data_IF_615934049811
#
_entry.id   IF_615934049811
#
_cell.length_a   1.000
_cell.length_b   1.000
_cell.length_c   1.000
_cell.angle_alpha   90.00
_cell.angle_beta   90.00
_cell.angle_gamma   90.00
#
_symmetry.space_group_name_H-M   'P 1'
#
loop_
_entity.id
_entity.type
_entity.pdbx_description
1 polymer ?
#
# COMPACT_ATOMS: atom_id res chain seq x y z
N UNK A 1 -11.44 -47.16 52.91
CA UNK A 1 -12.01 -47.19 54.04
C UNK A 1 -14.09 -47.45 54.50
N UNK A 2 -13.98 -48.33 54.09
CA UNK A 2 -15.61 -48.38 54.31
C UNK A 2 -16.93 -47.62 53.05
N UNK A 3 -17.68 -48.10 52.07
CA UNK A 3 -18.32 -49.59 52.68
C UNK A 3 -19.64 -49.50 52.86
N UNK A 4 -20.70 -49.33 52.40
CA UNK A 4 -22.03 -49.87 52.77
C UNK A 4 -23.01 -49.40 51.86
N UNK A 5 -23.69 -50.18 51.12
CA UNK A 5 -24.73 -51.62 51.14
C UNK A 5 -25.92 -51.25 51.38
N UNK A 6 -27.03 -51.34 50.84
CA UNK A 6 -28.14 -51.94 51.25
C UNK A 6 -29.05 -52.34 50.56
N UNK A 7 -29.01 -53.68 49.77
CA UNK A 7 -30.39 -54.83 49.97
C UNK A 7 -31.26 -54.30 49.15
N UNK A 8 -31.93 -55.06 47.52
CA UNK A 8 -32.70 -56.40 47.98
C UNK A 8 -34.15 -56.32 47.68
N UNK A 9 -34.59 -56.49 47.28
CA UNK A 9 -35.01 -58.22 46.84
C UNK A 9 -36.20 -58.38 45.90
N UNK A 10 -36.21 -59.87 45.00
CA UNK A 10 -37.36 -60.38 44.70
C UNK A 10 -37.56 -60.31 42.96
N UNK A 11 -37.80 -61.52 42.32
CA UNK A 11 -37.86 -62.57 42.14
C UNK A 11 -38.07 -62.91 40.60
N UNK A 12 -37.35 -64.45 40.67
CA UNK A 12 -37.82 -64.97 39.50
C UNK A 12 -39.16 -66.00 38.61
N UNK A 13 -39.57 -65.57 37.36
CA UNK A 13 -39.39 -67.17 36.81
C UNK A 13 -39.48 -67.20 35.29
N UNK A 14 -39.42 -69.01 35.25
CA UNK A 14 -38.67 -68.95 33.67
C UNK A 14 -39.92 -69.49 32.84
N UNK A 15 -40.02 -69.57 31.62
CA UNK A 15 -40.29 -70.70 30.80
C UNK A 15 -39.92 -70.57 29.33
N UNK A 16 -39.39 -71.73 28.73
CA UNK A 16 -38.90 -71.86 27.43
C UNK A 16 -40.25 -72.52 26.37
N UNK A 17 -40.54 -72.57 25.32
CA UNK A 17 -40.42 -72.92 24.36
C UNK A 17 -40.65 -72.65 23.09
N UNK A 18 -39.48 -72.99 22.20
CA UNK A 18 -39.89 -73.33 20.62
C UNK A 18 -41.07 -73.74 19.94
N UNK A 19 -40.98 -73.51 18.56
CA UNK A 19 -41.29 -74.17 17.66
C UNK A 19 -42.10 -73.21 16.37
N UNK A 20 -41.19 -73.82 15.28
CA UNK A 20 -41.46 -73.70 13.70
C UNK A 20 -41.88 -72.18 13.01
N UNK A 21 -41.68 -71.90 12.21
CA UNK A 21 -41.97 -70.76 11.12
C UNK A 21 -43.05 -71.87 10.04
N UNK A 22 -43.91 -70.85 9.70
CA UNK A 22 -44.06 -71.35 7.94
C UNK A 22 -44.06 -70.10 6.97
N UNK A 23 -43.30 -69.61 5.52
CA UNK A 23 -43.36 -68.53 5.20
C UNK A 23 -44.25 -68.53 3.51
N UNK A 24 -44.86 -67.99 3.04
CA UNK A 24 -44.90 -66.66 3.11
C UNK A 24 -46.53 -65.73 2.33
N UNK A 25 -46.77 -64.72 2.27
CA UNK A 25 -47.31 -64.76 0.70
C UNK A 25 -46.17 -63.52 -0.03
N UNK A 26 -45.99 -63.50 -1.12
CA UNK A 26 -45.03 -62.46 -2.12
C UNK A 26 -45.98 -60.97 -1.86
N UNK A 27 -45.46 -60.26 -1.32
CA UNK A 27 -45.90 -58.43 -1.90
C UNK A 27 -44.85 -58.21 -2.59
N UNK A 28 -45.52 -57.40 -4.51
CA UNK A 28 -44.70 -57.10 -5.00
C UNK A 28 -44.19 -55.64 -4.79
N UNK A 29 -43.45 -55.10 -3.75
CA UNK A 29 -42.98 -53.70 -3.89
C UNK A 29 -42.55 -52.67 -5.09
N UNK A 30 -43.71 -52.81 -6.00
CA UNK A 30 -43.04 -51.43 -6.97
C UNK A 30 -42.18 -50.45 -6.06
N UNK A 31 -40.82 -50.50 -6.92
CA UNK A 31 -39.92 -49.83 -6.90
C UNK A 31 -40.38 -48.25 -7.54
N UNK A 32 -40.69 -47.44 -6.21
CA UNK A 32 -40.75 -45.83 -6.69
C UNK A 32 -39.51 -45.50 -7.45
N UNK A 33 -39.21 -44.37 -8.69
CA UNK A 33 -37.64 -43.98 -8.37
C UNK A 33 -37.85 -43.00 -8.02
N UNK A 34 -36.87 -42.74 -6.84
CA UNK A 34 -36.05 -41.87 -6.09
C UNK A 34 -35.46 -41.36 -7.30
N UNK A 35 -36.39 -39.75 -7.28
CA UNK A 35 -35.76 -38.64 -8.05
C UNK A 35 -34.62 -38.32 -7.56
N UNK A 36 -33.83 -37.88 -8.00
CA UNK A 36 -32.29 -37.14 -7.33
C UNK A 36 -32.78 -35.77 -7.19
N UNK A 37 -32.46 -35.54 -6.18
CA UNK A 37 -32.65 -34.11 -5.30
C UNK A 37 -32.14 -33.24 -6.48
N UNK A 38 -32.74 -32.13 -7.48
CA UNK A 38 -32.27 -31.14 -8.06
C UNK A 38 -31.92 -30.30 -6.32
N UNK A 39 -30.33 -30.09 -6.70
CA UNK A 39 -29.95 -29.24 -5.68
C UNK A 39 -28.69 -28.18 -5.93
N UNK A 40 -29.53 -27.29 -6.43
CA UNK A 40 -29.01 -25.66 -7.09
C UNK A 40 -28.50 -24.78 -5.82
N UNK A 41 -29.28 -25.21 -5.10
CA UNK A 41 -28.33 -24.43 -3.47
C UNK A 41 -27.55 -24.85 -3.07
N UNK A 42 -27.30 -26.13 -2.82
CA UNK A 42 -25.72 -26.67 -3.29
C UNK A 42 -24.91 -26.59 -3.79
N UNK A 43 -25.13 -26.13 -5.00
CA UNK A 43 -24.02 -25.84 -6.32
C UNK A 43 -24.13 -24.26 -5.82
N UNK A 44 -25.00 -23.72 -5.67
CA UNK A 44 -25.19 -22.19 -5.59
C UNK A 44 -24.14 -21.76 -4.11
N UNK A 45 -24.07 -23.20 -3.26
CA UNK A 45 -23.42 -22.00 -2.05
C UNK A 45 -21.82 -22.43 -2.37
N UNK A 46 -21.67 -23.73 -2.95
CA UNK A 46 -20.24 -24.12 -3.55
C UNK A 46 -19.76 -22.93 -4.37
N UNK A 47 -20.73 -22.73 -5.44
CA UNK A 47 -19.85 -21.23 -6.61
C UNK A 47 -19.56 -19.84 -5.64
N UNK A 48 -20.39 -19.90 -4.29
CA UNK A 48 -19.84 -18.39 -3.83
C UNK A 48 -19.00 -18.82 -2.62
N UNK A 49 -18.25 -20.13 -2.31
CA UNK A 49 -17.50 -20.21 -2.28
C UNK A 49 -16.25 -19.95 -2.69
N UNK A 50 -16.20 -20.57 -3.69
CA UNK A 50 -15.03 -20.54 -4.84
C UNK A 50 -14.91 -19.31 -5.03
N UNK A 51 -16.00 -18.54 -5.27
CA UNK A 51 -15.64 -16.77 -5.69
C UNK A 51 -15.42 -16.20 -4.59
N UNK A 52 -16.00 -16.46 -3.14
CA UNK A 52 -15.29 -15.30 -2.54
C UNK A 52 -13.72 -16.53 -2.31
N UNK A 53 -13.18 -17.19 -2.30
CA UNK A 53 -11.80 -18.19 -2.39
C UNK A 53 -11.27 -17.36 -3.27
N UNK A 54 -11.75 -16.78 -4.51
CA UNK A 54 -10.81 -16.49 -5.93
C UNK A 54 -10.57 -15.26 -4.89
N UNK A 55 -11.78 -14.38 -4.96
CA UNK A 55 -11.61 -13.11 -4.37
C UNK A 55 -10.20 -12.99 -3.27
N UNK A 56 -10.51 -14.23 -2.25
CA UNK A 56 -9.40 -13.68 -1.16
C UNK A 56 -8.18 -13.70 -1.86
N UNK A 57 -7.91 -14.66 -2.41
CA UNK A 57 -6.56 -15.26 -3.25
C UNK A 57 -6.00 -14.29 -4.11
N UNK A 58 -7.10 -13.53 -4.87
CA UNK A 58 -6.68 -12.48 -5.72
C UNK A 58 -6.01 -11.24 -4.63
N UNK A 59 -7.51 -10.55 -3.65
CA UNK A 59 -6.80 -9.86 -3.13
C UNK A 59 -5.42 -9.72 -1.93
N UNK A 60 -5.00 -11.21 -2.37
CA UNK A 60 -4.04 -11.53 -1.07
C UNK A 60 -2.37 -11.56 -1.99
N UNK A 61 -2.91 -11.79 -3.40
CA UNK A 61 -2.24 -11.88 -4.72
C UNK A 61 -1.66 -10.75 -5.11
N UNK A 62 -2.70 -9.75 -5.15
CA UNK A 62 -2.52 -7.78 -5.59
C UNK A 62 -1.70 -7.35 -4.24
N UNK A 63 -1.76 -7.92 -3.06
CA UNK A 63 -1.19 -7.15 -1.75
C UNK A 63 0.08 -7.68 -1.65
N UNK A 64 -0.02 -9.00 -2.08
CA UNK A 64 1.90 -9.38 -1.89
C UNK A 64 2.83 -9.13 -3.21
N UNK A 65 1.94 -7.83 -4.04
CA UNK A 65 2.83 -7.00 -5.43
C UNK A 65 3.60 -5.44 -4.60
N UNK A 66 3.02 -4.99 -3.59
CA UNK A 66 3.20 -3.67 -2.74
C UNK A 66 4.46 -4.11 -1.90
N UNK A 67 5.04 -3.19 -1.23
CA UNK A 67 6.08 -3.72 -0.07
C UNK A 67 4.96 -3.38 1.76
N UNK A 68 6.11 -4.34 2.19
CA UNK A 68 5.68 -4.02 3.38
C UNK A 68 5.58 -2.73 3.93
N UNK A 69 4.42 -2.47 4.93
CA UNK A 69 4.50 -1.15 5.40
C UNK A 69 4.41 -1.62 7.33
N UNK A 70 5.18 -1.36 7.62
CA UNK A 70 5.36 -1.08 9.22
C UNK A 70 4.97 0.65 10.35
N UNK A 71 4.14 0.54 10.32
CA UNK A 71 4.34 1.80 11.58
C UNK A 71 3.93 1.85 12.74
N UNK A 72 5.44 2.43 13.15
CA UNK A 72 5.36 2.31 14.57
C UNK A 72 5.80 3.75 15.15
N UNK A 73 5.13 3.27 16.58
CA UNK A 73 5.53 4.55 17.59
C UNK A 73 6.78 3.83 18.43
N UNK A 74 7.48 5.18 18.20
CA UNK A 74 9.09 4.87 19.64
C UNK A 74 8.74 5.43 20.65
N UNK A 75 7.97 6.14 20.79
CA UNK A 75 7.94 6.89 22.26
C UNK A 75 6.61 7.51 22.19
N UNK A 76 5.66 6.32 23.00
CA UNK A 76 4.26 6.13 23.36
C UNK A 76 4.93 6.77 24.30
N UNK A 77 5.25 7.47 25.13
CA UNK A 77 5.21 8.19 26.16
C UNK A 77 4.92 9.88 25.50
N UNK A 78 5.48 10.24 25.00
CA UNK A 78 5.82 11.55 24.20
C UNK A 78 3.86 11.91 23.67
N UNK A 79 3.82 13.39 24.51
CA UNK A 79 2.40 13.96 23.67
C UNK A 79 1.96 13.95 22.23
N UNK A 80 3.05 13.88 21.68
CA UNK A 80 2.94 14.03 19.88
C UNK A 80 2.98 12.85 19.51
N UNK A 81 3.49 11.42 19.65
CA UNK A 81 3.58 10.30 19.38
C UNK A 81 2.06 9.47 19.93
N UNK A 82 1.77 10.09 21.11
CA UNK A 82 0.10 9.40 21.19
C UNK A 82 -0.85 10.32 20.51
N UNK A 83 -0.33 11.28 19.91
CA UNK A 83 -1.22 12.18 19.31
C UNK A 83 -1.19 11.25 17.72
N UNK A 84 -0.08 11.43 17.50
CA UNK A 84 0.10 10.17 16.22
C UNK A 84 -0.56 9.30 15.83
N UNK A 85 -0.57 8.15 16.78
CA UNK A 85 -1.06 6.86 17.02
C UNK A 85 -2.43 7.42 16.96
N UNK A 86 -2.98 7.60 18.21
CA UNK A 86 -4.61 7.68 17.66
C UNK A 86 -5.13 9.03 16.64
N UNK A 87 -4.33 9.81 15.71
CA UNK A 87 -4.92 10.35 14.85
C UNK A 87 -4.57 9.51 12.99
N UNK A 88 -3.62 8.88 13.31
CA UNK A 88 -3.35 8.14 12.18
C UNK A 88 -2.71 6.51 12.07
N UNK A 89 -2.21 6.40 13.00
CA UNK A 89 -2.21 4.71 13.50
C UNK A 89 -3.21 4.10 13.66
N UNK A 90 -4.00 4.14 14.49
CA UNK A 90 -5.37 3.33 14.71
C UNK A 90 -6.21 3.43 14.24
N UNK A 91 -6.44 4.30 13.08
CA UNK A 91 -7.58 4.44 11.72
C UNK A 91 -6.89 3.90 10.67
N UNK A 92 -5.47 3.54 10.33
CA UNK A 92 -4.98 3.10 9.18
C UNK A 92 -4.61 4.26 7.95
N UNK A 93 -4.65 5.60 8.42
CA UNK A 93 -4.68 6.72 7.87
C UNK A 93 -2.83 7.22 7.58
N UNK A 94 -1.73 6.34 8.30
CA UNK A 94 -0.59 6.18 8.22
C UNK A 94 -0.09 5.58 7.15
N UNK A 95 -1.10 4.07 7.17
CA UNK A 95 -0.38 3.21 6.01
C UNK A 95 -0.93 3.95 4.59
N UNK A 96 -2.24 4.42 4.74
CA UNK A 96 -2.67 4.81 3.25
C UNK A 96 -1.79 6.06 2.68
N UNK A 97 -1.69 6.85 3.29
CA UNK A 97 -0.80 8.17 2.91
C UNK A 97 0.74 7.58 2.89
N UNK A 98 1.25 6.43 3.23
CA UNK A 98 2.87 6.03 2.69
C UNK A 98 2.03 5.24 1.35
N UNK A 99 1.28 4.55 1.40
CA UNK A 99 0.78 3.68 -0.18
C UNK A 99 0.25 5.00 -1.37
N UNK A 100 -0.21 6.08 -0.39
CA UNK A 100 -0.66 6.85 -1.91
C UNK A 100 0.40 7.80 -1.77
N UNK A 101 1.52 8.15 -1.32
CA UNK A 101 2.53 9.09 -0.99
C UNK A 101 3.68 7.88 -2.44
N UNK A 102 3.56 6.57 -2.31
CA UNK A 102 4.10 6.13 -3.10
C UNK A 102 4.05 5.89 -4.41
N UNK A 103 2.73 5.50 -4.54
CA UNK A 103 1.82 5.23 -5.60
C UNK A 103 2.20 6.69 -6.68
N UNK A 104 2.29 7.69 -5.93
CA UNK A 104 2.33 9.13 -7.03
C UNK A 104 3.80 8.80 -7.14
N UNK A 105 4.66 8.83 -6.44
CA UNK A 105 6.01 9.28 -6.65
C UNK A 105 6.40 8.32 -7.76
N UNK A 106 6.19 6.78 -7.47
CA UNK A 106 6.39 6.10 -8.68
C UNK A 106 5.88 6.04 -9.74
N UNK A 107 4.83 6.97 -9.70
CA UNK A 107 4.03 7.03 -11.27
C UNK A 107 4.92 7.92 -12.14
N UNK A 108 5.69 9.42 -11.25
CA UNK A 108 6.36 10.29 -11.92
C UNK A 108 7.96 9.37 -11.92
N UNK A 109 8.19 8.63 -11.22
CA UNK A 109 10.15 8.35 -11.75
C UNK A 109 9.68 6.92 -12.27
N UNK A 110 9.24 6.37 -12.56
CA UNK A 110 8.62 4.85 -13.36
C UNK A 110 7.96 5.13 -14.12
N UNK A 111 7.71 5.64 -15.17
CA UNK A 111 6.26 5.86 -15.82
C UNK A 111 6.25 4.76 -17.07
N UNK A 112 7.45 3.81 -17.21
CA UNK A 112 7.05 2.70 -18.33
C UNK A 112 8.23 1.75 -17.76
N UNK A 113 8.64 0.35 -18.56
CA UNK A 113 9.44 -0.13 -18.46
C UNK A 113 11.01 0.01 -18.69
N UNK A 114 10.92 0.94 -19.37
CA UNK A 114 12.08 1.68 -19.82
C UNK A 114 12.99 2.08 -18.56
N UNK A 115 12.06 2.70 -17.37
CA UNK A 115 12.86 3.19 -15.93
C UNK A 115 12.51 2.13 -14.90
N UNK A 116 13.25 1.30 -14.58
CA UNK A 116 13.44 0.23 -14.03
C UNK A 116 13.39 0.58 -12.17
N UNK A 117 12.53 0.02 -11.40
CA UNK A 117 11.92 0.62 -10.42
C UNK A 117 13.32 -0.01 -9.64
N UNK A 118 13.54 0.77 -8.87
CA UNK A 118 13.83 1.00 -6.70
C UNK A 118 13.28 -0.19 -6.31
N UNK A 119 14.11 -1.64 -5.93
CA UNK A 119 13.45 -2.38 -5.33
C UNK A 119 13.47 -1.97 -3.67
N UNK A 120 12.00 -1.79 -3.40
CA UNK A 120 11.58 -1.17 -1.77
C UNK A 120 10.68 -2.77 -1.51
N UNK A 121 11.37 -3.67 -0.43
CA UNK A 121 10.60 -4.42 -0.12
C UNK A 121 9.95 -3.96 1.39
N UNK A 122 10.31 -3.54 2.10
CA UNK A 122 9.67 -2.79 3.02
C UNK A 122 10.04 -1.57 3.69
N UNK A 123 9.20 -0.46 3.91
CA UNK A 123 8.84 0.74 4.66
C UNK A 123 9.04 1.00 6.15
N UNK A 124 9.13 1.23 6.55
CA UNK A 124 9.28 1.28 8.86
C UNK A 124 8.56 2.82 8.92
N UNK A 125 7.68 3.46 8.78
CA UNK A 125 7.67 4.62 9.36
C UNK A 125 7.33 4.84 10.87
N UNK A 126 8.30 5.89 11.55
CA UNK A 126 7.92 5.94 12.84
C UNK A 126 8.10 7.28 13.35
N UNK A 127 7.40 7.93 14.42
CA UNK A 127 7.73 9.03 15.29
C UNK A 127 9.09 9.16 15.95
N UNK A 128 9.89 10.10 15.82
CA UNK A 128 11.09 10.27 16.19
C UNK A 128 10.69 10.86 18.09
N UNK A 129 11.18 10.41 18.54
CA UNK A 129 11.20 10.73 20.23
C UNK A 129 11.28 12.01 20.28
N UNK A 130 12.10 12.53 19.73
CA UNK A 130 13.10 13.89 19.79
C UNK A 130 12.52 15.02 18.51
N UNK A 131 12.91 16.07 18.75
CA UNK A 131 12.79 16.55 17.27
C UNK A 131 13.95 16.50 16.25
N UNK A 132 13.84 16.28 14.86
CA UNK A 132 15.04 16.36 14.15
C UNK A 132 15.48 17.18 13.78
N UNK A 133 16.37 17.43 13.36
CA UNK A 133 16.75 18.81 12.10
C UNK A 133 15.99 18.97 10.67
N UNK A 134 15.72 18.25 10.52
CA UNK A 134 15.06 17.54 9.44
C UNK A 134 13.25 17.32 8.98
N UNK A 135 12.24 17.32 8.59
CA UNK A 135 11.12 17.78 8.87
C UNK A 135 10.81 15.95 8.77
N UNK A 136 12.16 14.87 8.28
CA UNK A 136 11.68 13.87 8.29
C UNK A 136 13.25 13.06 7.76
N UNK A 137 13.78 12.22 8.12
CA UNK A 137 14.65 11.64 7.89
C UNK A 137 14.78 10.18 7.44
N UNK A 138 15.32 9.72 6.37
CA UNK A 138 15.44 8.52 5.57
C UNK A 138 16.62 7.71 5.99
N UNK A 139 16.68 6.22 6.55
CA UNK A 139 17.79 5.51 6.55
C UNK A 139 17.38 4.36 5.87
N UNK A 140 18.38 3.91 5.77
CA UNK A 140 18.71 1.94 4.89
C UNK A 140 18.48 1.10 6.60
N UNK A 141 17.30 -0.07 5.84
CA UNK A 141 17.03 -1.06 7.35
C UNK A 141 18.06 -1.89 7.48
N UNK A 142 17.88 -3.07 7.84
CA UNK A 142 18.59 -4.52 7.95
C UNK A 142 18.92 -5.23 7.02
N UNK A 143 18.20 -4.82 5.90
CA UNK A 143 18.05 -5.84 5.08
C UNK A 143 17.57 -4.77 3.36
N UNK A 144 18.52 -5.68 2.07
CA UNK A 144 18.46 -4.73 0.78
C UNK A 144 16.94 -4.46 0.82
N UNK A 145 16.87 -3.08 0.79
CA UNK A 145 15.25 -2.98 0.17
C UNK A 145 14.02 -2.30 1.62
N UNK A 146 14.66 -2.45 2.75
CA UNK A 146 14.24 -2.02 3.86
C UNK A 146 14.52 -1.04 3.92
N UNK A 147 13.73 0.26 4.19
CA UNK A 147 13.85 1.64 4.88
C UNK A 147 12.96 2.08 5.73
N UNK A 148 13.43 2.85 6.15
CA UNK A 148 13.47 3.57 8.13
C UNK A 148 12.91 5.18 7.42
N UNK A 149 11.49 5.44 7.96
CA UNK A 149 11.52 7.22 7.74
C UNK A 149 11.14 7.34 8.71
N UNK A 150 12.06 8.34 9.48
CA UNK A 150 11.52 8.58 10.67
C UNK A 150 11.16 10.25 10.41
N UNK A 151 9.94 10.27 11.26
CA UNK A 151 9.35 11.82 10.98
C UNK A 151 9.62 12.92 12.46
N UNK A 152 9.78 13.94 12.45
CA UNK A 152 9.99 14.83 13.89
C UNK A 152 8.72 14.88 14.15
N UNK A 153 8.93 15.31 15.48
CA UNK A 153 7.90 15.53 16.54
C UNK A 153 7.15 16.89 16.52
N UNK A 154 7.85 17.68 15.52
CA UNK A 154 7.52 19.02 15.62
C UNK A 154 6.31 19.21 14.72
N UNK A 155 6.34 17.99 13.40
CA UNK A 155 4.92 18.12 12.81
C UNK A 155 3.56 17.79 13.13
N UNK A 156 4.00 17.51 14.61
CA UNK A 156 1.89 17.11 14.98
C UNK A 156 2.30 18.37 16.11
N UNK A 157 2.92 19.56 16.06
CA UNK A 157 2.47 20.67 16.65
C UNK A 157 2.07 21.55 15.53
N UNK A 158 2.17 21.33 14.40
CA UNK A 158 1.45 22.09 13.43
C UNK A 158 0.06 22.42 13.69
N UNK A 159 -0.14 23.83 12.68
CA UNK A 159 -1.94 23.99 12.96
C UNK A 159 -2.26 23.12 11.86
N UNK A 160 -1.95 22.51 11.03
CA UNK A 160 -2.60 22.01 9.84
C UNK A 160 -1.90 20.81 10.36
N UNK A 161 -2.17 19.98 11.53
CA UNK A 161 -1.50 18.42 11.49
C UNK A 161 -1.81 17.50 10.27
N UNK A 162 -2.74 17.58 9.42
CA UNK A 162 -3.52 16.32 8.56
C UNK A 162 -2.21 16.59 7.43
N UNK A 163 -2.30 17.79 6.69
CA UNK A 163 -1.27 18.16 5.65
C UNK A 163 0.07 18.34 5.94
N UNK A 164 0.38 18.59 7.37
CA UNK A 164 1.53 18.65 7.79
C UNK A 164 2.29 17.17 7.68
N UNK A 165 1.58 16.23 8.23
CA UNK A 165 2.05 14.70 8.26
C UNK A 165 2.04 14.17 6.63
N UNK A 166 0.56 14.31 5.70
CA UNK A 166 0.85 14.45 4.77
C UNK A 166 2.38 14.40 3.98
N UNK A 167 2.97 15.61 3.99
CA UNK A 167 3.74 16.18 3.39
C UNK A 167 4.71 15.57 3.97
N UNK A 168 5.43 15.76 5.23
CA UNK A 168 6.66 14.78 5.51
C UNK A 168 6.13 13.20 5.25
N UNK A 169 5.05 12.28 5.08
CA UNK A 169 5.47 11.33 4.76
C UNK A 169 5.65 11.16 3.06
N UNK A 170 5.15 12.43 2.75
CA UNK A 170 5.45 12.45 0.99
C UNK A 170 6.68 12.51 0.90
N UNK A 171 7.63 13.39 1.17
CA UNK A 171 8.94 13.88 1.11
C UNK A 171 10.02 12.86 2.14
N UNK A 172 9.68 12.07 2.88
CA UNK A 172 9.64 10.45 2.97
C UNK A 172 9.84 9.40 1.88
N UNK A 173 8.59 9.64 1.48
CA UNK A 173 8.34 8.20 0.35
C UNK A 173 9.27 8.69 -0.92
N UNK A 174 9.85 10.50 -1.19
CA UNK A 174 10.48 10.38 -2.12
C UNK A 174 11.64 10.43 -1.97
N UNK A 175 12.28 10.49 -0.88
CA UNK A 175 13.62 9.87 -0.63
C UNK A 175 13.45 8.36 -0.91
N UNK A 176 12.82 7.00 -0.47
CA UNK A 176 12.65 5.80 -0.21
C UNK A 176 13.06 5.55 -1.81
N UNK A 177 12.05 5.75 -2.43
CA UNK A 177 11.83 5.70 -3.69
C UNK A 177 13.43 6.47 -4.94
N UNK A 178 13.59 7.38 -4.39
CA UNK A 178 15.18 7.80 -5.44
C UNK A 178 16.37 7.55 -5.26
N UNK A 179 16.77 6.89 -6.15
CA UNK A 179 18.01 6.42 -6.40
C UNK A 179 18.74 7.55 -5.75
N UNK A 180 20.12 6.95 -4.76
CA UNK A 180 20.97 7.84 -3.87
C UNK A 180 22.22 8.15 -5.26
N UNK A 181 22.33 7.28 -6.53
CA UNK A 181 23.74 7.53 -7.28
C UNK A 181 25.26 6.63 -6.20
N UNK A 182 24.35 5.74 -5.79
CA UNK A 182 25.35 4.84 -4.85
C UNK A 182 25.56 5.64 -3.67
N UNK A 183 25.12 6.89 -2.90
CA UNK A 183 25.63 7.52 -2.26
C UNK A 183 26.09 8.63 -2.38
N UNK A 184 26.64 9.05 -4.00
CA UNK A 184 27.51 9.67 -4.61
C UNK A 184 26.65 11.16 -5.04
N UNK A 185 25.05 10.98 -4.92
CA UNK A 185 24.31 12.39 -5.01
C UNK A 185 24.57 13.67 -4.40
N UNK A 186 25.09 14.58 -4.60
CA UNK A 186 24.97 15.89 -3.88
C UNK A 186 23.54 15.61 -3.40
N UNK A 187 23.50 16.34 -1.67
CA UNK A 187 22.37 16.04 -0.87
C UNK A 187 21.27 17.10 -1.37
N UNK A 188 22.10 18.39 -2.08
CA UNK A 188 21.21 19.45 -2.64
C UNK A 188 20.41 19.11 -3.92
N UNK A 189 21.05 17.74 -4.81
CA UNK A 189 20.25 17.78 -5.56
C UNK A 189 19.04 16.51 -5.24
N UNK A 190 19.18 15.89 -4.24
CA UNK A 190 18.30 15.08 -3.93
C UNK A 190 16.82 15.51 -3.30
N UNK A 191 17.80 16.71 -2.35
CA UNK A 191 16.79 17.71 -1.72
C UNK A 191 15.68 18.60 -2.51
N UNK A 192 16.32 19.17 -3.69
CA UNK A 192 15.54 19.57 -4.93
C UNK A 192 14.75 18.49 -5.36
N UNK A 193 14.97 17.49 -5.83
CA UNK A 193 13.69 16.52 -6.52
C UNK A 193 12.97 15.92 -5.52
N UNK A 194 13.32 15.94 -4.35
CA UNK A 194 12.23 15.32 -3.24
C UNK A 194 11.35 16.93 -3.07
N UNK A 195 11.44 18.14 -3.08
CA UNK A 195 10.45 19.11 -3.23
C UNK A 195 10.03 19.26 -4.49
N UNK A 196 10.26 19.29 -5.57
CA UNK A 196 9.79 18.97 -6.63
C UNK A 196 8.56 17.48 -6.84
N UNK A 197 9.16 16.60 -6.46
CA UNK A 197 8.20 15.21 -5.79
C UNK A 197 6.79 16.07 -5.07
N UNK A 198 7.56 16.55 -4.22
CA UNK A 198 6.12 16.64 -3.24
C UNK A 198 5.33 18.27 -3.46
N UNK A 199 5.70 19.60 -4.10
CA UNK A 199 5.43 20.42 -4.59
C UNK A 199 3.93 19.84 -5.80
N UNK A 200 4.55 19.23 -7.02
CA UNK A 200 3.63 18.52 -7.61
C UNK A 200 2.71 17.07 -7.10
N UNK A 201 2.49 17.33 -6.07
CA UNK A 201 1.06 16.52 -5.13
C UNK A 201 0.14 17.37 -4.67
N UNK A 202 0.44 18.74 -5.23
CA UNK A 202 -0.57 19.77 -4.70
C UNK A 202 -0.93 19.88 -3.07
N UNK A 203 -0.22 19.53 -2.51
CA UNK A 203 -0.28 19.36 -0.93
C UNK A 203 0.60 20.35 -0.59
N UNK A 204 1.74 20.76 -1.01
CA UNK A 204 2.09 22.30 -0.62
C UNK A 204 1.99 23.57 -2.11
N UNK A 205 1.15 24.50 -1.25
CA UNK A 205 0.67 25.39 -2.26
C UNK A 205 2.18 25.47 -2.79
N UNK A 206 2.53 26.11 -3.97
CA UNK A 206 3.91 26.43 -4.58
C UNK A 206 4.07 27.89 -4.38
N UNK A 207 4.45 28.12 -3.34
CA UNK A 207 5.22 29.65 -2.92
C UNK A 207 6.38 30.13 -3.73
N UNK A 208 6.50 29.60 -4.47
CA UNK A 208 8.05 29.48 -5.40
C UNK A 208 7.55 29.51 -6.97
N UNK A 209 6.82 29.66 -7.54
CA UNK A 209 6.65 30.50 -8.48
C UNK A 209 6.39 31.74 -9.05
N UNK A 210 6.94 32.80 -9.83
CA UNK A 210 6.48 33.93 -9.98
C UNK A 210 5.55 34.29 -11.13
N UNK A 211 4.63 35.47 -10.26
CA UNK A 211 3.66 36.13 -11.32
C UNK A 211 3.67 35.70 -12.81
N UNK A 212 2.74 35.04 -13.49
CA UNK A 212 1.94 35.19 -13.90
C UNK A 212 0.92 34.23 -14.65
N UNK A 213 -0.51 34.53 -14.47
CA UNK A 213 -1.66 33.81 -15.34
C UNK A 213 -2.50 32.78 -14.89
N UNK A 214 -3.22 33.22 -13.73
CA UNK A 214 -4.35 32.12 -13.36
C UNK A 214 -5.23 31.68 -14.96
N UNK A 215 -5.11 31.06 -15.80
CA UNK A 215 -6.16 30.66 -16.66
C UNK A 215 -5.62 29.41 -17.70
N UNK A 216 -5.31 28.39 -16.96
CA UNK A 216 -4.84 27.45 -17.83
C UNK A 216 -5.70 25.90 -17.25
N UNK A 217 -6.30 25.45 -16.76
CA UNK A 217 -7.31 24.68 -16.15
C UNK A 217 -7.54 23.74 -17.62
N UNK A 218 -6.50 22.77 -17.83
CA UNK A 218 -7.18 21.31 -18.73
C UNK A 218 -6.20 20.91 -19.57
N UNK A 219 -4.92 21.62 -19.85
CA UNK A 219 -3.88 20.86 -20.16
C UNK A 219 -2.42 21.31 -19.57
N UNK A 220 -2.20 19.79 -19.05
CA UNK A 220 -0.66 20.76 -18.55
C UNK A 220 0.50 21.24 -19.45
N UNK A 221 0.89 22.08 -19.09
CA UNK A 221 1.87 22.60 -20.19
C UNK A 221 2.72 22.14 -20.50
N UNK A 222 3.68 21.96 -21.75
CA UNK A 222 4.52 20.74 -22.07
C UNK A 222 5.51 20.62 -21.28
N UNK A 223 5.98 22.11 -20.92
CA UNK A 223 7.04 21.77 -19.56
C UNK A 223 7.04 21.21 -18.48
N UNK A 224 5.97 21.08 -18.05
CA UNK A 224 5.53 20.06 -16.97
C UNK A 224 5.55 18.53 -17.24
N UNK A 225 5.28 18.09 -18.09
CA UNK A 225 5.71 16.75 -19.00
C UNK A 225 7.09 17.00 -19.31
N UNK A 226 8.22 17.81 -19.55
CA UNK A 226 9.55 18.29 -20.06
C UNK A 226 10.05 17.50 -18.85
N UNK A 227 9.96 18.42 -17.80
CA UNK A 227 10.30 18.46 -16.08
C UNK A 227 9.80 17.33 -15.61
N UNK A 228 9.03 16.45 -15.84
CA UNK A 228 8.14 15.09 -14.80
C UNK A 228 9.95 14.08 -15.58
N UNK A 229 9.66 14.07 -17.03
CA UNK A 229 10.47 13.61 -17.51
C UNK A 229 11.86 13.14 -17.03
N UNK A 230 12.65 14.52 -16.82
CA UNK A 230 13.44 14.95 -16.49
C UNK A 230 14.01 14.36 -15.41
N UNK A 231 13.08 14.57 -14.52
CA UNK A 231 13.15 14.22 -12.68
C UNK A 231 12.92 12.63 -13.14
N UNK A 232 12.85 12.09 -13.81
CA UNK A 232 12.38 10.10 -13.76
C UNK A 232 13.91 9.68 -14.59
N UNK A 233 14.35 10.56 -15.74
CA UNK A 233 15.25 10.29 -16.08
C UNK A 233 16.85 10.54 -15.34
N UNK A 234 16.56 11.71 -14.62
CA UNK A 234 17.69 12.02 -13.05
C UNK A 234 17.65 10.69 -12.40
N UNK A 235 16.48 10.68 -12.09
CA UNK A 235 16.44 9.54 -10.69
C UNK A 235 16.87 7.50 -11.69
N UNK A 236 16.37 7.57 -13.05
CA UNK A 236 17.47 6.41 -13.33
C UNK A 236 18.96 6.51 -13.57
N UNK A 237 19.61 7.38 -13.76
CA UNK A 237 20.80 7.73 -13.94
C UNK A 237 21.25 8.01 -12.81
N UNK A 238 20.84 7.67 -11.58
CA UNK A 238 21.59 7.73 -10.16
C UNK A 238 20.88 6.46 -9.81
N UNK A 239 21.07 5.10 -10.77
CA UNK A 239 20.63 3.78 -10.42
C UNK A 239 22.26 2.98 -10.44
N UNK A 240 22.97 4.26 -11.29
CA UNK A 240 24.23 3.64 -10.89
C UNK A 240 24.72 4.48 -10.16
N UNK A 241 26.55 4.80 -10.34
CA UNK A 241 27.57 5.97 -9.24
C UNK A 241 27.31 7.49 -10.17
N UNK A 242 26.91 8.48 -9.20
CA UNK A 242 26.86 9.32 -9.76
C UNK A 242 27.91 10.28 -10.08
N UNK A 243 27.94 10.85 -11.58
CA UNK A 243 28.43 12.18 -11.42
C UNK A 243 28.36 13.30 -12.76
N UNK A 244 28.85 14.12 -12.36
CA UNK A 244 27.78 15.42 -12.77
C UNK A 244 27.44 15.57 -14.76
N UNK A 245 28.14 14.60 -15.51
CA UNK A 245 27.72 14.37 -16.38
C UNK A 245 26.26 14.11 -17.03
N UNK A 246 26.20 13.22 -16.01
CA UNK A 246 24.41 12.70 -16.26
C UNK A 246 23.58 13.97 -15.96
N UNK A 247 23.81 14.94 -15.62
CA UNK A 247 23.01 15.96 -15.43
C UNK A 247 22.46 16.60 -16.49
N UNK A 248 23.20 16.84 -17.79
CA UNK A 248 23.24 17.29 -18.97
C UNK A 248 22.20 16.42 -19.68
N UNK A 249 22.75 14.91 -19.98
CA UNK A 249 22.44 13.94 -20.45
C UNK A 249 20.74 13.58 -20.22
N UNK A 250 20.20 13.40 -18.74
CA UNK A 250 19.01 13.25 -17.89
C UNK A 250 17.90 14.32 -18.67
N UNK A 251 18.10 15.65 -18.82
CA UNK A 251 17.00 16.70 -19.21
C UNK A 251 17.20 16.96 -20.33
N UNK A 252 18.27 16.81 -20.85
CA UNK A 252 18.60 17.39 -22.03
C UNK A 252 18.35 18.99 -22.44
N UNK A 253 18.63 19.56 -23.93
CA UNK A 253 17.93 20.72 -23.98
C UNK A 253 16.45 20.79 -24.51
N UNK A 254 15.55 21.80 -23.87
CA UNK A 254 14.16 22.12 -24.21
C UNK A 254 14.12 22.06 -25.25
N UNK A 255 13.06 20.58 -25.91
CA UNK A 255 13.06 20.40 -27.50
C UNK A 255 12.53 21.43 -27.75
N UNK A 256 13.10 22.05 -29.34
CA UNK A 256 12.27 22.73 -29.70
C UNK A 256 10.77 23.26 -30.13
N UNK A 257 10.69 21.61 -29.92
CA UNK A 257 9.13 21.57 -30.15
C UNK A 257 8.30 22.04 -29.50
N UNK A 258 8.52 22.55 -27.69
CA UNK A 258 7.70 23.69 -26.86
C UNK A 258 7.81 25.17 -27.46
N UNK A 259 8.92 25.75 -27.97
CA UNK A 259 9.38 26.73 -28.81
C UNK A 259 8.33 27.46 -29.60
N UNK A 260 7.61 26.49 -30.09
CA UNK A 260 6.57 26.58 -31.29
C UNK A 260 5.17 26.96 -31.05
N UNK A 261 5.15 26.25 -29.59
CA UNK A 261 3.32 26.61 -29.11
C UNK A 261 3.12 27.73 -28.42
N UNK A 262 4.18 28.66 -28.33
CA UNK A 262 4.31 29.85 -27.35
C UNK A 262 3.55 31.44 -28.57
N UNK A 263 4.00 30.93 -29.68
CA UNK A 263 4.10 31.91 -30.85
C UNK A 263 2.91 31.60 -31.74
N UNK A 264 2.08 30.41 -31.96
CA UNK A 264 1.16 30.54 -32.03
C UNK A 264 -0.32 31.60 -31.44
N UNK A 265 -0.27 32.03 -30.64
CA UNK A 265 -1.41 32.59 -29.71
C UNK A 265 -1.05 34.57 -30.12
N UNK A 266 -0.25 34.62 -30.84
CA UNK A 266 0.12 36.26 -31.45
C UNK A 266 -0.79 36.44 -33.19
N UNK A 267 -0.67 35.53 -33.36
CA UNK A 267 -1.42 35.53 -34.94
C UNK A 267 -2.63 35.33 -35.02
N UNK A 268 -3.74 36.16 -34.41
CA UNK A 268 -4.86 36.47 -34.94
C UNK A 268 -5.60 38.30 -34.73
N UNK A 269 -4.93 39.24 -35.46
CA UNK A 269 -6.26 40.61 -35.12
C UNK A 269 -6.06 40.97 -36.59
#
# INVERSE_FOLDING_TARGET
MVSSSLRSLSEMDHSILLTSAPTPPSVSNAATPVSPPSSPSFLLRVSVFLVLAAFSLWANFEASKGFEIAVLNAASDTHAARRFHLLFVSNGRAARLVLGSSDFVERVLYPDDSFPRKPVGRVTLYMAALDLNETVLVSRGHRPGEFVVRMSQAVMGETDVQVSVASAVQRGMARVWLWDGRGRAPRSLLDAMVDYLTASTGLVSPRMRRNDDSAALNAAPCWAEQDRLCVARMNRAMQEEWNEGKLEDACGLPSESCSRSSYSSFETV
#
